data_IF_173890302496
#
_entry.id   IF_173890302496
#
_cell.length_a   1.000
_cell.length_b   1.000
_cell.length_c   1.000
_cell.angle_alpha   90.00
_cell.angle_beta   90.00
_cell.angle_gamma   90.00
#
_symmetry.space_group_name_H-M   'P 1'
#
loop_
_entity.id
_entity.type
_entity.pdbx_description
1 polymer ?
#
# COMPACT_ATOMS: atom_id res chain seq x y z
N UNK A 1 -7.51 12.86 1.67
CA UNK A 1 -7.09 11.59 1.21
C UNK A 1 -6.86 10.29 1.97
N UNK A 2 -7.59 10.34 3.23
CA UNK A 2 -7.41 9.27 3.71
C UNK A 2 -8.27 7.99 3.93
N UNK A 3 -9.89 8.11 3.52
CA UNK A 3 -10.63 6.84 3.19
C UNK A 3 -10.10 6.45 1.59
N UNK A 4 -11.00 6.96 0.59
CA UNK A 4 -10.97 6.97 -0.73
C UNK A 4 -9.49 6.45 -1.36
N UNK A 5 -8.40 7.16 -1.31
CA UNK A 5 -7.04 6.83 -1.31
C UNK A 5 -6.81 5.38 -0.90
N UNK A 6 -6.63 5.96 0.27
CA UNK A 6 -5.89 4.53 1.17
C UNK A 6 -6.70 3.18 0.63
N UNK A 7 -8.10 3.05 0.71
CA UNK A 7 -8.79 1.86 0.65
C UNK A 7 -8.34 1.53 -1.17
N UNK A 8 -8.31 2.48 -2.02
CA UNK A 8 -8.26 2.25 -3.36
C UNK A 8 -6.75 1.62 -3.44
N UNK A 9 -5.76 2.06 -3.27
CA UNK A 9 -4.42 1.58 -3.04
C UNK A 9 -4.47 0.29 -2.35
N UNK A 10 -4.86 -0.12 -1.17
CA UNK A 10 -4.68 -1.57 -0.56
C UNK A 10 -5.39 -2.52 -1.04
N UNK A 11 -6.57 -2.35 -2.23
CA UNK A 11 -7.33 -2.96 -3.11
C UNK A 11 -6.30 -3.34 -4.06
N UNK A 12 -5.50 -2.27 -4.83
CA UNK A 12 -4.73 -2.09 -5.82
C UNK A 12 -3.40 -3.16 -5.55
N UNK A 13 -2.77 -2.93 -4.20
CA UNK A 13 -2.15 -3.50 -3.65
C UNK A 13 -2.05 -4.98 -3.29
N UNK A 14 -3.14 -5.72 -2.86
CA UNK A 14 -3.77 -7.01 -2.95
C UNK A 14 -4.44 -7.50 -4.21
N UNK A 15 -4.81 -6.31 -5.31
CA UNK A 15 -5.52 -7.62 -6.57
C UNK A 15 -4.61 -8.72 -7.14
N UNK A 16 -3.26 -9.03 -7.02
CA UNK A 16 -2.84 -10.01 -7.27
C UNK A 16 -2.74 -11.20 -6.19
N UNK A 17 -3.48 -10.87 -4.89
CA UNK A 17 -3.40 -12.00 -4.09
C UNK A 17 -5.00 -12.21 -3.66
N UNK A 18 -5.83 -12.01 -4.61
CA UNK A 18 -7.42 -12.13 -4.44
C UNK A 18 -7.67 -14.09 -4.74
N UNK A 19 -8.21 -14.44 -4.59
CA UNK A 19 -8.54 -16.10 -5.68
C UNK A 19 -9.53 -15.54 -6.34
N UNK A 20 -10.69 -14.88 -6.11
CA UNK A 20 -11.85 -14.47 -6.84
C UNK A 20 -11.16 -14.01 -8.35
N UNK A 21 -10.17 -13.33 -8.70
CA UNK A 21 -9.96 -12.98 -9.95
C UNK A 21 -9.31 -14.03 -11.31
N UNK A 22 -9.13 -15.13 -10.59
CA UNK A 22 -9.14 -16.37 -11.26
C UNK A 22 -7.69 -16.19 -12.26
N UNK A 23 -7.23 -15.29 -12.67
CA UNK A 23 -6.62 -14.77 -14.45
C UNK A 23 -6.08 -13.62 -14.51
N UNK A 24 -5.08 -13.63 -14.88
CA UNK A 24 -3.90 -13.07 -14.46
C UNK A 24 -3.74 -11.70 -15.13
N UNK A 25 -4.40 -11.96 -16.58
CA UNK A 25 -5.10 -10.50 -17.17
C UNK A 25 -5.78 -9.65 -16.21
N UNK A 26 -6.79 -10.92 -15.93
CA UNK A 26 -8.17 -9.39 -14.95
C UNK A 26 -7.09 -9.07 -13.71
N UNK A 27 -6.57 -9.50 -13.19
CA UNK A 27 -6.09 -8.78 -12.39
C UNK A 27 -4.67 -7.81 -12.37
N UNK A 28 -4.38 -7.91 -13.39
CA UNK A 28 -3.37 -6.43 -13.55
C UNK A 28 -4.36 -5.10 -14.35
N UNK A 29 -5.50 -5.44 -14.97
CA UNK A 29 -6.50 -4.67 -15.68
C UNK A 29 -7.22 -3.55 -14.33
N UNK A 30 -7.72 -4.73 -13.31
CA UNK A 30 -8.28 -4.21 -11.96
C UNK A 30 -6.85 -3.18 -11.06
N UNK A 31 -5.60 -3.71 -11.36
CA UNK A 31 -4.51 -3.56 -10.47
C UNK A 31 -4.39 -1.78 -11.11
N UNK A 32 -4.26 -1.85 -12.22
CA UNK A 32 -4.12 -0.83 -13.26
C UNK A 32 -5.83 0.39 -13.15
N UNK A 33 -6.64 0.20 -13.34
CA UNK A 33 -7.69 0.93 -12.83
C UNK A 33 -8.03 1.62 -11.55
N UNK A 34 -7.57 0.94 -10.48
CA UNK A 34 -7.49 1.38 -8.92
C UNK A 34 -6.29 2.42 -8.98
N UNK A 35 -5.14 1.43 -9.30
CA UNK A 35 -4.10 2.52 -9.35
C UNK A 35 -4.00 4.42 -10.17
N UNK A 36 -5.02 3.92 -11.38
CA UNK A 36 -5.34 5.44 -12.25
C UNK A 36 -6.24 6.26 -10.83
N UNK A 37 -7.51 5.05 -10.82
CA UNK A 37 -8.37 6.26 -9.41
C UNK A 37 -7.80 6.85 -9.00
N UNK A 38 -6.75 6.41 -8.00
CA UNK A 38 -5.68 6.47 -7.11
C UNK A 38 -5.07 7.84 -7.52
N UNK A 39 -4.21 7.66 -8.62
CA UNK A 39 -3.74 8.97 -9.20
C UNK A 39 -4.51 10.09 -9.33
N UNK A 40 -5.99 9.82 -9.68
CA UNK A 40 -6.62 11.17 -9.73
C UNK A 40 -7.02 11.69 -9.01
N UNK A 41 -7.63 10.92 -7.00
CA UNK A 41 -8.26 10.91 -6.04
C UNK A 41 -7.01 11.82 -5.54
N UNK A 42 -5.44 11.66 -6.00
CA UNK A 42 -4.52 12.52 -5.21
C UNK A 42 -3.90 13.49 -6.05
N UNK A 43 -4.48 13.72 -7.18
CA UNK A 43 -3.87 14.89 -8.04
C UNK A 43 -5.21 15.90 -7.12
N UNK A 44 -6.52 15.42 -7.28
CA UNK A 44 -7.61 16.25 -6.53
C UNK A 44 -7.69 16.96 -5.42
N UNK A 45 -7.00 15.55 -4.12
CA UNK A 45 -6.34 16.05 -2.81
C UNK A 45 -4.99 16.95 -3.02
N UNK A 46 -4.19 17.20 -3.94
CA UNK A 46 -3.21 18.41 -3.89
C UNK A 46 -3.63 19.53 -4.42
N UNK A 47 -4.97 19.31 -5.24
CA UNK A 47 -5.19 20.86 -5.80
C UNK A 47 -5.91 21.25 -4.51
N UNK A 48 -6.98 20.78 -4.42
CA UNK A 48 -7.68 21.25 -2.61
C UNK A 48 -6.66 21.59 -1.48
N UNK A 49 -5.41 21.45 -1.49
CA UNK A 49 -4.75 21.73 -0.35
C UNK A 49 -4.22 23.08 -1.03
N UNK A 50 -3.77 22.75 -1.97
CA UNK A 50 -3.19 24.41 -2.59
C UNK A 50 -4.20 25.23 -2.87
N UNK A 51 -5.13 24.77 -3.28
CA UNK A 51 -6.62 26.03 -3.08
C UNK A 51 -7.00 26.67 -1.54
N UNK A 52 -7.04 25.70 -0.79
CA UNK A 52 -6.87 25.68 0.78
C UNK A 52 -5.97 27.27 1.52
N UNK A 53 -4.52 26.58 1.08
CA UNK A 53 -3.70 27.30 1.91
C UNK A 53 -3.47 28.79 1.03
N UNK A 54 -4.20 28.99 -0.24
CA UNK A 54 -4.16 30.21 -1.27
C UNK A 54 -5.22 31.29 -0.28
N UNK A 55 -6.35 30.93 -0.21
CA UNK A 55 -7.51 31.45 0.33
C UNK A 55 -7.37 31.44 1.85
N UNK A 56 -6.45 31.03 2.66
CA UNK A 56 -6.22 31.13 3.75
C UNK A 56 -5.07 31.69 3.99
N UNK A 57 -4.11 31.92 3.05
CA UNK A 57 -2.53 32.57 3.23
C UNK A 57 -1.37 31.81 4.06
N UNK A 58 -1.71 30.54 4.36
CA UNK A 58 -0.95 29.64 5.16
C UNK A 58 -0.10 29.25 4.24
N UNK A 59 1.26 29.05 5.02
CA UNK A 59 2.52 28.80 4.93
C UNK A 59 2.52 27.25 3.92
N UNK A 60 3.44 27.02 2.69
CA UNK A 60 3.28 25.89 2.05
C UNK A 60 4.94 25.04 2.99
N UNK A 61 4.57 23.63 2.78
CA UNK A 61 5.64 22.70 2.91
C UNK A 61 6.29 22.99 4.78
N UNK A 62 5.77 23.74 5.10
CA UNK A 62 6.24 23.52 6.93
C UNK A 62 6.11 22.28 7.89
N UNK A 63 5.35 21.37 7.69
CA UNK A 63 5.42 19.87 8.09
C UNK A 63 5.70 18.93 7.66
N UNK A 64 6.33 18.04 8.49
CA UNK A 64 6.95 16.97 8.55
C UNK A 64 5.12 15.66 7.36
N UNK A 65 4.75 16.15 7.24
CA UNK A 65 3.50 15.38 6.45
C UNK A 65 3.26 16.18 5.53
N UNK A 66 3.63 17.66 4.77
CA UNK A 66 3.63 18.38 3.97
C UNK A 66 5.02 17.76 3.08
N UNK A 67 6.13 17.43 3.45
CA UNK A 67 7.42 16.78 3.00
C UNK A 67 6.86 15.87 2.79
N UNK A 68 6.65 14.47 3.81
CA UNK A 68 6.66 13.00 3.31
C UNK A 68 5.08 12.70 1.99
N UNK A 69 4.06 13.42 2.34
CA UNK A 69 2.91 13.42 1.45
C UNK A 69 3.48 13.69 0.39
N UNK A 70 4.14 14.52 -0.54
CA UNK A 70 4.98 15.43 -1.55
C UNK A 70 5.72 14.31 -2.10
N UNK A 71 6.79 13.47 -1.07
CA UNK A 71 7.81 12.75 -1.72
C UNK A 71 7.54 11.66 -2.20
N UNK A 72 6.40 10.83 -1.40
CA UNK A 72 5.78 9.82 -1.27
C UNK A 72 4.49 9.75 -2.94
N UNK A 73 4.17 11.17 -2.93
CA UNK A 73 2.80 11.56 -4.16
C UNK A 73 3.77 11.21 -5.27
N UNK A 74 5.03 12.11 -5.51
CA UNK A 74 6.09 11.98 -6.73
C UNK A 74 6.82 10.85 -6.92
N UNK A 75 6.76 10.12 -5.85
CA UNK A 75 7.20 8.41 -6.37
C UNK A 75 6.33 7.43 -6.80
N UNK A 76 4.61 7.77 -6.02
CA UNK A 76 4.03 7.27 -6.60
C UNK A 76 3.31 7.24 -8.03
N UNK A 77 3.44 8.62 -8.46
CA UNK A 77 3.46 8.72 -9.60
C UNK A 77 3.94 8.67 -10.78
N UNK A 78 5.46 8.36 -10.04
CA UNK A 78 6.43 7.67 -10.86
C UNK A 78 6.27 6.23 -11.00
N UNK A 79 6.06 5.79 -9.92
CA UNK A 79 5.89 4.49 -10.12
C UNK A 79 4.47 3.96 -11.07
N UNK A 80 3.32 4.60 -10.85
CA UNK A 80 2.35 4.39 -11.71
C UNK A 80 2.64 4.60 -13.33
N UNK A 81 3.43 5.48 -13.79
CA UNK A 81 3.87 6.06 -15.38
C UNK A 81 4.73 4.62 -15.88
N UNK A 82 5.51 4.57 -14.75
CA UNK A 82 6.73 2.99 -14.90
C UNK A 82 5.87 1.78 -15.18
N UNK A 83 4.65 1.52 -14.03
CA UNK A 83 3.85 0.32 -14.34
C UNK A 83 2.71 0.80 -16.26
N UNK A 84 2.58 1.35 -15.91
CA UNK A 84 1.62 1.84 -17.22
C UNK A 84 2.37 1.39 -18.60
N UNK A 85 3.93 1.73 -18.35
CA UNK A 85 4.46 1.83 -19.64
C UNK A 85 5.01 0.44 -19.87
N UNK A 86 5.70 -0.37 -18.68
CA UNK A 86 6.36 -1.52 -18.71
C UNK A 86 5.91 -2.67 -18.74
N UNK A 87 4.13 -2.52 -17.99
CA UNK A 87 3.27 -3.76 -17.45
C UNK A 87 2.57 -3.78 -18.57
N UNK A 88 1.34 -2.59 -18.70
CA UNK A 88 0.00 -2.42 -19.57
C UNK A 88 0.72 -2.07 -20.97
N UNK A 89 1.27 -0.95 -21.24
CA UNK A 89 1.67 -0.86 -22.43
C UNK A 89 2.60 -1.94 -23.13
N UNK A 90 2.45 -2.49 -24.49
CA UNK A 90 3.58 -3.01 -25.22
C UNK A 90 4.99 -2.30 -25.28
N UNK A 91 5.72 -1.41 -24.58
CA UNK A 91 6.52 -0.42 -25.17
C UNK A 91 7.73 -1.02 -24.74
N UNK A 92 7.96 -1.95 -23.53
CA UNK A 92 9.26 -3.03 -23.35
C UNK A 92 8.60 -4.12 -24.16
N UNK A 93 9.92 -4.77 -24.77
CA UNK A 93 9.22 -5.94 -25.32
C UNK A 93 10.36 -7.40 -24.62
N UNK A 94 11.57 -6.79 -23.67
CA UNK A 94 12.88 -7.47 -23.02
C UNK A 94 12.20 -8.27 -21.90
N UNK A 95 11.78 -9.66 -21.68
CA UNK A 95 11.60 -10.29 -21.06
C UNK A 95 12.24 -10.13 -19.72
N UNK A 96 13.70 -10.08 -19.52
CA UNK A 96 14.98 -9.85 -18.75
C UNK A 96 14.33 -8.56 -18.14
N UNK A 97 14.66 -7.14 -19.17
CA UNK A 97 14.34 -5.80 -18.54
C UNK A 97 12.80 -6.12 -17.30
N UNK A 98 11.58 -6.38 -17.90
CA UNK A 98 9.86 -6.91 -17.08
C UNK A 98 10.57 -7.14 -16.40
N UNK A 99 11.52 -8.43 -15.65
CA UNK A 99 11.75 -9.32 -14.77
C UNK A 99 12.27 -8.18 -13.77
N UNK A 100 13.52 -7.75 -14.01
CA UNK A 100 14.12 -6.70 -13.37
C UNK A 100 13.18 -5.71 -12.93
N UNK A 101 12.53 -4.60 -13.66
CA UNK A 101 11.62 -3.61 -13.40
C UNK A 101 10.54 -4.20 -12.54
N UNK A 102 10.03 -5.41 -12.52
CA UNK A 102 9.53 -6.24 -11.54
C UNK A 102 9.23 -5.95 -10.33
N UNK A 103 10.98 -6.61 -9.69
CA UNK A 103 11.13 -6.44 -8.38
C UNK A 103 11.36 -5.51 -7.87
N UNK A 104 11.28 -4.25 -8.18
CA UNK A 104 11.85 -2.44 -8.27
C UNK A 104 10.38 -2.03 -8.23
N UNK A 105 9.13 -2.13 -8.69
CA UNK A 105 8.01 -2.13 -8.76
C UNK A 105 7.37 -2.54 -7.68
N UNK A 106 7.45 -3.69 -7.58
CA UNK A 106 6.85 -4.37 -5.97
C UNK A 106 7.13 -3.62 -4.60
N UNK A 107 8.50 -3.51 -4.75
CA UNK A 107 9.62 -3.21 -3.61
C UNK A 107 8.82 -1.39 -3.45
N UNK A 108 9.24 -0.61 -4.49
CA UNK A 108 8.36 0.88 -4.21
C UNK A 108 7.09 0.95 -4.45
N UNK A 109 6.31 0.28 -4.56
CA UNK A 109 4.86 0.04 -4.76
C UNK A 109 4.33 -0.04 -2.99
N UNK A 110 5.25 -1.28 -2.55
CA UNK A 110 4.77 -1.10 -1.14
C UNK A 110 5.19 0.20 0.14
N UNK A 111 6.71 0.78 -0.14
CA UNK A 111 7.21 2.00 -0.03
C UNK A 111 5.99 2.87 0.04
N UNK A 112 5.40 3.20 -1.04
CA UNK A 112 4.53 3.89 -1.45
C UNK A 112 3.57 4.16 -0.49
N UNK A 113 2.80 2.77 -0.76
CA UNK A 113 1.87 2.33 -0.01
C UNK A 113 1.58 2.50 1.74
N UNK A 114 3.12 2.27 2.06
CA UNK A 114 3.13 2.44 3.89
C UNK A 114 3.78 4.36 3.87
N UNK A 115 4.56 4.32 3.07
CA UNK A 115 4.93 5.54 3.14
C UNK A 115 3.40 6.89 3.03
N UNK A 116 2.40 6.39 2.34
CA UNK A 116 0.73 6.85 2.50
C UNK A 116 0.26 6.65 3.73
N UNK A 117 -0.04 5.53 4.05
CA UNK A 117 -0.32 5.74 5.74
C UNK A 117 0.42 6.08 6.81
N UNK A 118 1.62 6.56 6.70
CA UNK A 118 2.63 7.37 7.38
C UNK A 118 2.01 9.17 6.72
N UNK A 119 2.05 8.75 5.90
CA UNK A 119 1.80 10.43 5.36
C UNK A 119 -0.01 11.17 5.77
N UNK A 120 -1.21 9.74 5.91
CA UNK A 120 -2.05 10.04 6.46
C UNK A 120 -2.25 10.28 7.71
N UNK A 121 -1.08 8.93 8.88
CA UNK A 121 -1.12 9.55 10.13
C UNK A 121 -0.18 10.97 10.64
N UNK A 122 0.25 11.35 10.04
CA UNK A 122 1.05 12.73 10.16
C UNK A 122 0.03 13.54 10.09
N UNK A 123 -0.63 13.75 9.01
CA UNK A 123 -1.64 14.75 8.61
C UNK A 123 -2.54 15.09 9.80
N UNK A 124 -3.19 14.04 9.84
CA UNK A 124 -4.00 13.73 11.37
C UNK A 124 -3.37 14.16 12.40
N UNK A 125 -2.26 14.14 13.00
CA UNK A 125 -1.53 14.55 13.98
C UNK A 125 -1.42 16.08 13.86
N UNK A 126 -0.99 16.60 12.60
CA UNK A 126 -0.88 18.32 12.09
C UNK A 126 -2.11 19.19 12.55
N UNK A 127 -3.51 18.13 12.10
CA UNK A 127 -4.66 18.88 12.03
C UNK A 127 -5.02 19.24 13.44
N UNK A 128 -4.60 17.90 14.55
CA UNK A 128 -4.98 17.91 15.72
C UNK A 128 -3.88 19.20 16.64
N UNK A 129 -2.81 19.03 16.75
CA UNK A 129 -2.46 20.09 16.84
C UNK A 129 -2.67 21.65 16.87
N UNK A 130 -2.62 21.93 15.00
CA UNK A 130 -3.46 22.75 15.22
C UNK A 130 -4.58 23.46 16.05
N UNK A 131 -5.51 22.61 16.33
CA UNK A 131 -6.45 22.88 16.89
C UNK A 131 -6.25 23.22 18.16
N UNK A 132 -5.51 22.10 19.17
CA UNK A 132 -4.77 22.60 20.11
C UNK A 132 -4.28 24.08 20.22
N UNK A 133 -3.49 24.58 19.15
CA UNK A 133 -2.68 25.71 19.28
C UNK A 133 -3.69 27.17 18.95
N UNK A 134 -5.03 26.92 18.36
CA UNK A 134 -6.20 27.96 18.10
C UNK A 134 -6.77 27.93 19.65
N UNK A 135 -6.32 27.80 20.59
CA UNK A 135 -7.53 27.15 21.98
C UNK A 135 -8.41 26.55 21.89
N UNK A 136 -8.90 25.84 20.52
CA UNK A 136 -10.02 24.55 20.70
C UNK A 136 -8.98 23.92 21.73
N UNK A 137 -9.69 23.24 22.47
CA UNK A 137 -9.48 22.59 23.54
C UNK A 137 -10.53 21.22 23.26
N UNK A 138 -10.68 20.76 22.09
CA UNK A 138 -11.45 19.59 21.30
C UNK A 138 -11.01 18.59 22.06
N UNK A 139 -11.61 18.17 23.26
CA UNK A 139 -11.57 16.49 23.77
C UNK A 139 -12.66 16.07 23.02
N UNK A 140 -13.42 16.86 21.56
CA UNK A 140 -14.78 16.71 21.27
C UNK A 140 -14.32 14.89 20.60
N UNK A 141 -15.39 14.76 19.84
CA UNK A 141 -15.49 13.73 19.02
C UNK A 141 -14.97 13.64 17.77
N UNK A 142 -14.36 15.15 17.28
CA UNK A 142 -13.35 15.24 16.16
C UNK A 142 -11.93 14.27 16.34
N UNK A 143 -11.52 14.85 17.55
CA UNK A 143 -9.70 14.20 18.10
C UNK A 143 -9.91 12.97 18.46
N UNK A 144 -11.05 12.66 18.84
CA UNK A 144 -11.16 11.11 19.24
C UNK A 144 -11.15 10.37 17.48
N UNK A 145 -11.90 10.79 16.73
CA UNK A 145 -12.18 10.56 15.43
C UNK A 145 -10.72 10.16 14.75
N UNK A 146 -9.77 11.55 14.82
CA UNK A 146 -8.47 11.90 14.55
C UNK A 146 -7.73 10.65 14.93
N UNK A 147 -7.62 10.35 16.42
CA UNK A 147 -6.75 9.54 16.62
C UNK A 147 -7.22 7.64 16.68
N UNK A 148 -8.64 7.16 16.66
CA UNK A 148 -9.16 6.33 15.95
C UNK A 148 -8.72 6.13 14.75
N UNK A 149 -8.96 6.83 14.12
CA UNK A 149 -8.80 6.76 12.44
C UNK A 149 -7.29 6.56 12.05
N UNK A 150 -6.45 7.11 13.19
CA UNK A 150 -4.64 6.80 13.03
C UNK A 150 -4.41 5.73 13.42
N UNK A 151 -5.04 4.92 14.65
CA UNK A 151 -4.84 3.65 14.88
C UNK A 151 -4.92 2.53 14.04
N UNK A 152 -6.66 2.96 13.35
CA UNK A 152 -7.11 2.00 12.52
C UNK A 152 -6.13 1.91 10.72
N UNK A 153 -5.56 2.66 10.41
CA UNK A 153 -4.62 2.78 9.58
C UNK A 153 -3.21 2.28 9.92
N UNK A 154 -2.96 2.23 11.39
CA UNK A 154 -1.63 1.65 11.40
C UNK A 154 -2.17 -0.34 11.41
N UNK A 155 -3.79 -0.44 12.04
CA UNK A 155 -3.92 -1.96 11.85
C UNK A 155 -4.30 -2.32 10.51
N UNK A 156 -4.66 -1.28 9.68
CA UNK A 156 -4.32 -1.83 7.86
C UNK A 156 -2.90 -1.73 7.87
N UNK A 157 -1.86 -1.05 7.83
CA UNK A 157 -0.38 -1.21 7.75
C UNK A 157 -0.36 -2.43 8.07
N UNK A 158 -0.42 -2.96 8.98
CA UNK A 158 -0.23 -4.30 10.11
C UNK A 158 -0.59 -5.43 9.12
N UNK A 159 -2.12 -5.25 8.87
CA UNK A 159 -2.49 -6.49 8.40
C UNK A 159 -1.82 -6.45 6.76
N UNK A 160 -2.03 -5.73 5.98
CA UNK A 160 -1.25 -5.41 4.43
C UNK A 160 -0.04 -6.07 4.63
N UNK A 161 0.65 -5.41 5.68
CA UNK A 161 2.17 -6.37 5.46
C UNK A 161 2.33 -7.38 6.02
N UNK A 162 1.50 -7.87 6.65
CA UNK A 162 1.56 -9.58 7.07
C UNK A 162 1.04 -10.17 5.73
N UNK A 163 0.16 -9.72 5.27
CA UNK A 163 0.02 -10.34 3.74
C UNK A 163 1.36 -10.34 2.57
N UNK A 164 1.49 -8.97 2.62
CA UNK A 164 2.43 -8.37 1.21
C UNK A 164 3.85 -9.16 1.37
N UNK A 165 3.50 -9.59 2.74
CA UNK A 165 5.40 -9.87 3.50
C UNK A 165 5.39 -11.43 3.24
N UNK A 166 4.14 -11.74 4.04
CA UNK A 166 4.21 -14.14 3.57
C UNK A 166 4.47 -14.07 2.21
N UNK A 167 5.49 -14.89 1.94
CA UNK A 167 5.86 -15.31 0.87
C UNK A 167 4.80 -15.70 -0.37
N UNK A 168 5.18 -15.81 -1.61
CA UNK A 168 4.30 -16.27 -2.74
C UNK A 168 3.04 -17.21 -2.42
N UNK A 169 2.33 -16.42 -2.49
CA UNK A 169 0.67 -17.86 -2.72
C UNK A 169 0.87 -19.32 -3.57
N UNK A 170 1.13 -20.21 -2.73
CA UNK A 170 0.87 -21.68 -3.21
C UNK A 170 0.03 -21.85 -4.37
N UNK A 171 0.75 -22.13 -5.47
CA UNK A 171 -0.51 -22.43 -6.56
C UNK A 171 -1.56 -23.48 -6.80
N UNK A 172 -2.48 -23.08 -7.11
CA UNK A 172 -3.66 -24.02 -7.02
C UNK A 172 -3.33 -25.44 -7.42
N UNK A 173 -2.87 -26.42 -7.34
CA UNK A 173 -2.41 -27.85 -8.19
C UNK A 173 -0.95 -28.22 -7.56
N UNK A 174 -0.14 -27.34 -6.80
CA UNK A 174 1.25 -27.81 -6.47
C UNK A 174 0.58 -28.61 -5.15
N UNK A 175 1.10 -30.52 -5.55
CA UNK A 175 1.52 -30.75 -4.18
C UNK A 175 1.52 -30.64 -3.24
N UNK A 176 0.64 -31.50 -1.99
CA UNK A 176 0.92 -31.01 -0.48
C UNK A 176 2.35 -31.09 -0.56
N UNK A 177 2.95 -29.77 0.32
CA UNK A 177 3.94 -29.35 1.27
C UNK A 177 3.80 -31.08 1.77
N UNK A 178 4.61 -31.89 2.22
CA UNK A 178 4.68 -33.17 2.88
C UNK A 178 4.80 -32.52 4.44
N UNK A 179 4.07 -32.92 5.09
CA UNK A 179 4.12 -32.70 6.29
C UNK A 179 5.36 -33.16 6.78
N UNK A 180 6.43 -32.33 7.04
CA UNK A 180 7.57 -32.74 7.60
C UNK A 180 7.35 -34.27 9.00
N UNK A 181 6.87 -35.36 8.39
CA UNK A 181 7.42 -36.68 8.91
C UNK A 181 8.34 -36.41 9.98
N UNK A 182 8.20 -36.13 10.75
CA UNK A 182 9.38 -36.71 11.84
C UNK A 182 9.74 -37.95 11.87
N UNK A 183 11.10 -38.15 12.23
CA UNK A 183 11.12 -39.68 12.12
C UNK A 183 10.74 -40.35 13.04
N UNK A 184 10.36 -41.20 12.98
CA UNK A 184 9.49 -42.16 14.45
C UNK A 184 10.85 -42.84 14.43
N UNK A 185 12.07 -42.31 15.61
CA UNK A 185 13.02 -43.20 16.13
C UNK A 185 12.55 -45.20 16.60
N UNK A 186 13.37 -45.80 16.02
CA UNK A 186 13.51 -47.37 16.58
C UNK A 186 12.48 -47.97 16.03
N UNK A 187 13.11 -48.91 15.42
CA UNK A 187 12.58 -50.46 15.53
C UNK A 187 13.59 -50.95 14.61
N UNK A 188 14.35 -51.17 15.39
CA UNK A 188 15.31 -52.34 15.17
C UNK A 188 14.93 -53.87 14.04
N UNK A 189 15.14 -54.40 13.18
CA UNK A 189 15.21 -55.51 13.19
C UNK A 189 15.50 -56.90 13.66
N UNK A 190 15.31 -57.95 13.95
CA UNK A 190 16.24 -59.03 14.77
C UNK A 190 16.68 -59.53 13.67
N UNK A 191 17.39 -60.41 13.44
CA UNK A 191 18.10 -61.50 12.40
C UNK A 191 17.42 -62.77 12.58
N UNK A 192 17.44 -62.93 10.82
CA UNK A 192 17.48 -64.28 10.29
C UNK A 192 16.29 -65.47 10.54
N UNK A 193 16.35 -66.03 9.70
CA UNK A 193 15.80 -67.13 9.13
C UNK A 193 15.50 -67.20 7.73
#
# INVERSE_FOLDING_TARGET
MTLGFVVVMTESLLAFRVPLLGRPTAQKWVHMATQTAAVALGVAGMVAIVQAKLFSQAYHMYSVHAWTSAIIFVLFVLQYLVGLAVFALPLVKSAETKASVAKWHIVLGQLTFFGGIAACVTGWADMQMMNVDFGQRNYGSATILGATTAVLLWALAAAVGGVVLSGPRPKPGGCCPAAAAAPLKGQDPLPGV
#
